data_IF_394744804399
#
_entry.id   IF_394744804399
#
_cell.length_a   1.000
_cell.length_b   1.000
_cell.length_c   1.000
_cell.angle_alpha   90.00
_cell.angle_beta   90.00
_cell.angle_gamma   90.00
#
_symmetry.space_group_name_H-M   'P 1'
#
loop_
_entity.id
_entity.type
_entity.pdbx_description
1 polymer ?
#
# COMPACT_ATOMS: atom_id res chain seq x y z
N UNK A 1 -17.88 15.93 -2.84
CA UNK A 1 -18.58 15.27 -1.47
C UNK A 1 -19.04 16.35 -0.38
N UNK A 2 -19.74 16.38 -0.09
CA UNK A 2 -19.87 17.28 1.29
C UNK A 2 -18.54 16.87 2.75
N UNK A 3 -18.31 17.29 3.46
CA UNK A 3 -17.23 17.39 3.96
C UNK A 3 -17.88 16.53 5.73
N UNK A 4 -19.30 16.66 5.52
CA UNK A 4 -19.45 16.45 6.95
C UNK A 4 -20.72 15.08 6.37
N UNK A 5 -19.85 14.27 5.26
CA UNK A 5 -20.44 12.82 5.02
C UNK A 5 -20.28 12.19 6.39
N UNK A 6 -21.55 11.46 6.64
CA UNK A 6 -21.23 9.89 7.91
C UNK A 6 -21.46 8.38 6.93
N UNK A 7 -20.68 7.95 6.94
CA UNK A 7 -19.93 6.34 6.75
C UNK A 7 -20.57 5.65 7.29
N UNK A 8 -21.45 4.81 6.54
CA UNK A 8 -22.08 3.51 6.87
C UNK A 8 -20.78 2.44 7.35
N UNK A 9 -21.47 1.33 8.29
CA UNK A 9 -20.21 0.36 8.60
C UNK A 9 -19.31 0.22 7.77
N UNK A 10 -20.34 -0.68 6.68
CA UNK A 10 -19.93 -1.16 5.15
C UNK A 10 -18.49 -0.23 4.28
N UNK A 11 -19.01 1.07 3.96
CA UNK A 11 -18.26 1.67 3.69
C UNK A 11 -16.71 1.77 4.55
N UNK A 12 -17.13 2.08 5.93
CA UNK A 12 -15.84 2.26 7.14
C UNK A 12 -15.01 0.40 6.96
N UNK A 13 -15.47 -0.01 6.67
CA UNK A 13 -15.24 -1.79 6.58
C UNK A 13 -14.26 -1.43 5.61
N UNK A 14 -14.63 -1.32 3.94
CA UNK A 14 -14.34 -1.21 2.87
C UNK A 14 -12.75 0.01 2.86
N UNK A 15 -13.03 1.05 3.69
CA UNK A 15 -11.75 2.45 4.00
C UNK A 15 -10.66 1.22 4.52
N UNK A 16 -11.52 0.48 6.02
CA UNK A 16 -10.14 0.22 6.64
C UNK A 16 -9.44 -0.96 5.89
N UNK A 17 -10.12 -1.53 5.14
CA UNK A 17 -9.64 -2.88 4.71
C UNK A 17 -8.74 -2.05 3.50
N UNK A 18 -8.85 -1.36 2.57
CA UNK A 18 -7.68 -0.52 1.85
C UNK A 18 -6.38 0.12 2.28
N UNK A 19 -6.87 0.80 3.21
CA UNK A 19 -5.99 1.44 4.49
C UNK A 19 -4.92 0.22 5.20
N UNK A 20 -5.36 -1.20 5.62
CA UNK A 20 -4.37 -2.27 5.99
C UNK A 20 -3.91 -2.80 4.62
N UNK A 21 -4.39 -2.85 3.47
CA UNK A 21 -3.80 -2.90 2.50
C UNK A 21 -2.74 -2.25 1.98
N UNK A 22 -2.51 -1.20 2.32
CA UNK A 22 -1.62 -0.14 2.39
C UNK A 22 -0.34 -0.35 3.21
N UNK A 23 -1.09 -0.11 4.60
CA UNK A 23 0.09 -0.48 5.71
C UNK A 23 1.09 -1.68 5.66
N UNK A 24 0.44 -3.08 4.81
CA UNK A 24 1.27 -3.67 4.54
C UNK A 24 2.04 -3.68 3.67
N UNK A 25 2.05 -3.20 2.42
CA UNK A 25 3.16 -2.25 1.30
C UNK A 25 3.96 -1.57 2.15
N UNK A 26 3.47 -0.53 2.86
CA UNK A 26 4.54 0.17 3.69
C UNK A 26 5.92 -0.74 4.33
N UNK A 27 4.84 -1.60 5.50
CA UNK A 27 5.68 -2.62 6.14
C UNK A 27 6.62 -3.21 5.14
N UNK A 28 6.44 -3.52 4.05
CA UNK A 28 6.90 -4.41 3.24
C UNK A 28 8.25 -3.42 2.72
N UNK A 29 7.90 -2.42 2.04
CA UNK A 29 9.02 -1.31 2.09
C UNK A 29 10.18 -1.19 2.80
N UNK A 30 10.13 -1.07 4.25
CA UNK A 30 10.83 -1.09 5.26
C UNK A 30 11.46 -2.11 5.59
N UNK A 31 11.29 -3.29 5.44
CA UNK A 31 12.15 -4.66 5.56
C UNK A 31 13.36 -4.31 4.94
N UNK A 32 14.30 -4.31 5.92
CA UNK A 32 15.80 -4.87 5.52
C UNK A 32 15.85 -5.84 5.17
N UNK A 33 16.03 -6.29 3.78
CA UNK A 33 16.28 -7.20 2.94
C UNK A 33 17.37 -7.80 2.56
N UNK A 34 18.39 -6.86 2.68
CA UNK A 34 19.79 -7.27 3.38
C UNK A 34 20.52 -8.07 3.93
N UNK A 35 19.67 -7.49 6.10
CA UNK A 35 20.01 -8.04 6.82
C UNK A 35 18.97 -9.20 7.52
N UNK A 36 18.27 -9.58 7.22
CA UNK A 36 17.06 -10.68 7.65
C UNK A 36 17.72 -11.80 7.09
N UNK A 37 17.71 -12.95 7.78
CA UNK A 37 17.91 -14.08 7.73
C UNK A 37 16.89 -14.80 6.17
N UNK A 38 17.54 -16.11 6.15
CA UNK A 38 16.40 -16.39 5.24
C UNK A 38 15.39 -17.23 5.82
N UNK A 39 15.23 -17.90 7.26
CA UNK A 39 14.39 -18.19 7.81
C UNK A 39 13.16 -16.86 7.69
N UNK A 40 13.77 -15.31 8.36
CA UNK A 40 12.82 -14.11 8.78
C UNK A 40 12.09 -14.00 6.99
N UNK A 41 13.13 -14.37 5.84
CA UNK A 41 12.51 -13.86 4.86
C UNK A 41 11.65 -14.32 4.01
N UNK A 42 11.33 -16.00 4.62
CA UNK A 42 10.41 -16.66 4.50
C UNK A 42 9.09 -16.27 5.30
N UNK A 43 9.47 -15.94 6.70
CA UNK A 43 8.23 -15.71 7.71
C UNK A 43 7.57 -14.18 7.06
N UNK A 44 8.55 -13.33 6.38
CA UNK A 44 7.91 -12.21 5.86
C UNK A 44 6.99 -12.78 4.89
N UNK A 45 7.72 -13.47 3.90
CA UNK A 45 6.56 -13.48 2.35
C UNK A 45 5.27 -14.29 2.86
N UNK A 46 5.78 -15.42 3.37
CA UNK A 46 4.47 -16.56 3.99
C UNK A 46 3.86 -15.76 5.19
N UNK A 47 3.82 -14.73 5.61
CA UNK A 47 3.46 -14.47 6.83
C UNK A 47 2.17 -13.94 5.95
N UNK A 48 0.61 -14.20 6.51
CA UNK A 48 -0.64 -13.96 6.08
C UNK A 48 -1.19 -12.33 5.80
N UNK A 49 -0.68 -11.42 6.52
CA UNK A 49 -0.63 -9.84 5.90
C UNK A 49 -0.06 -9.43 4.65
N UNK A 50 1.42 -10.20 4.49
CA UNK A 50 2.15 -10.01 2.54
C UNK A 50 1.12 -10.91 1.92
N UNK A 51 0.93 -11.95 2.37
CA UNK A 51 0.25 -13.08 1.44
C UNK A 51 -1.21 -12.14 1.19
N UNK A 52 -2.02 -12.00 2.19
CA UNK A 52 -3.14 -11.21 1.65
C UNK A 52 -3.06 -9.93 0.64
N UNK A 53 -1.67 -9.32 0.99
CA UNK A 53 -1.59 -8.03 -0.30
C UNK A 53 -1.41 -8.57 -1.65
N UNK A 54 -0.93 -9.61 -1.55
CA UNK A 54 -0.07 -10.06 -2.86
C UNK A 54 -0.99 -11.32 -3.53
N UNK A 55 -1.88 -11.82 -2.58
CA UNK A 55 -2.94 -12.91 -3.62
C UNK A 55 -3.96 -11.85 -3.38
N UNK A 56 -4.23 -10.35 -3.00
CA UNK A 56 -5.75 -9.71 -3.00
C UNK A 56 -5.02 -9.16 -4.45
N UNK A 57 -4.35 -9.01 -5.22
CA UNK A 57 -3.73 -9.61 -6.63
C UNK A 57 -4.51 -10.36 -7.36
N UNK A 58 -4.42 -11.50 -6.77
CA UNK A 58 -5.00 -13.32 -7.17
C UNK A 58 -6.11 -13.29 -7.11
N UNK A 59 -7.16 -12.61 -6.27
CA UNK A 59 -8.61 -12.74 -6.32
C UNK A 59 -8.96 -12.47 -7.57
N UNK A 60 -9.84 -13.65 -8.20
CA UNK A 60 -10.65 -13.33 -9.63
C UNK A 60 -9.75 -13.55 -10.90
N UNK A 61 -8.94 -12.16 -11.25
CA UNK A 61 -8.27 -11.90 -12.16
C UNK A 61 -6.89 -12.10 -12.59
N UNK A 62 -6.25 -11.99 -11.59
CA UNK A 62 -5.02 -12.62 -10.96
C UNK A 62 -4.43 -14.11 -10.18
N UNK A 63 -5.21 -14.93 -10.80
CA UNK A 63 -5.46 -16.38 -10.07
C UNK A 63 -3.85 -16.78 -10.67
N UNK A 64 -3.01 -15.95 -11.54
CA UNK A 64 -1.76 -16.30 -12.22
C UNK A 64 -0.60 -15.54 -11.17
N UNK A 65 -0.53 -14.20 -10.56
CA UNK A 65 0.17 -13.86 -10.08
C UNK A 65 -0.43 -13.56 -8.59
N UNK A 66 0.36 -14.98 -8.29
CA UNK A 66 0.43 -15.48 -6.81
C UNK A 66 1.71 -14.70 -6.80
N UNK A 67 1.71 -13.62 -5.56
CA UNK A 67 3.77 -13.80 -5.20
C UNK A 67 4.47 -14.95 -4.66
N UNK A 68 3.27 -15.67 -4.03
CA UNK A 68 3.30 -16.61 -2.54
C UNK A 68 4.20 -18.02 -3.79
N UNK A 69 3.65 -18.07 -4.99
CA UNK A 69 4.22 -19.01 -6.27
C UNK A 69 5.25 -18.53 -7.06
N UNK A 70 5.23 -17.65 -7.29
CA UNK A 70 6.75 -16.45 -7.73
C UNK A 70 7.90 -16.69 -6.34
N UNK A 71 7.51 -16.46 -5.30
CA UNK A 71 8.25 -16.84 -4.64
C UNK A 71 9.04 -18.23 -3.84
N UNK A 72 8.13 -19.16 -4.18
CA UNK A 72 8.38 -20.47 -4.14
C UNK A 72 9.28 -21.13 -5.56
N UNK A 73 8.61 -20.49 -7.10
CA UNK A 73 9.70 -20.56 -7.80
C UNK A 73 10.81 -20.42 -7.97
N UNK A 74 11.37 -19.08 -7.80
CA UNK A 74 12.28 -18.06 -7.77
C UNK A 74 13.31 -18.59 -6.57
N UNK A 75 12.99 -19.28 -5.24
CA UNK A 75 13.43 -19.65 -4.37
C UNK A 75 13.71 -21.46 -4.58
N UNK A 76 13.22 -21.84 -5.63
CA UNK A 76 13.36 -23.43 -5.77
C UNK A 76 14.22 -23.38 -6.88
N UNK A 77 14.53 -22.49 -7.75
CA UNK A 77 14.80 -22.50 -9.34
C UNK A 77 16.50 -21.77 -8.94
N UNK A 78 16.49 -20.65 -8.17
CA UNK A 78 17.18 -19.38 -8.26
C UNK A 78 17.90 -19.45 -6.87
N UNK A 79 17.32 -19.87 -5.29
CA UNK A 79 17.61 -19.46 -4.36
C UNK A 79 17.20 -18.21 -3.53
N UNK A 80 17.85 -18.13 -2.59
CA UNK A 80 17.81 -17.41 -1.56
C UNK A 80 18.52 -15.99 -2.23
N UNK A 81 19.58 -15.97 -2.63
CA UNK A 81 20.45 -14.44 -3.12
C UNK A 81 19.33 -14.26 -4.72
N UNK A 82 19.00 -14.55 -5.47
CA UNK A 82 17.87 -14.53 -6.64
C UNK A 82 16.63 -13.76 -6.01
N UNK A 83 16.34 -14.42 -4.64
CA UNK A 83 14.95 -14.07 -4.34
C UNK A 83 15.12 -12.80 -3.38
N UNK A 84 16.12 -12.30 -3.12
CA UNK A 84 16.11 -11.31 -2.46
C UNK A 84 16.86 -9.81 -3.29
N UNK A 85 17.49 -10.48 -4.30
CA UNK A 85 17.32 -9.34 -5.68
C UNK A 85 16.05 -9.26 -6.02
N UNK A 86 15.24 -10.05 -6.45
CA UNK A 86 13.91 -9.89 -6.99
C UNK A 86 13.18 -8.95 -5.81
N UNK A 87 12.78 -8.80 -4.68
CA UNK A 87 12.31 -8.58 -3.76
C UNK A 87 12.83 -6.97 -3.49
N UNK A 88 13.99 -6.58 -3.49
CA UNK A 88 14.43 -5.69 -3.59
C UNK A 88 14.56 -4.92 -4.73
N UNK A 89 14.28 -5.22 -5.93
CA UNK A 89 13.90 -4.61 -7.18
C UNK A 89 12.49 -3.92 -7.09
N UNK A 90 11.28 -4.91 -6.63
CA UNK A 90 10.08 -4.82 -6.41
C UNK A 90 9.82 -3.81 -5.37
N UNK A 91 10.47 -3.44 -3.75
CA UNK A 91 10.84 -2.19 -2.89
C UNK A 91 11.27 -1.30 -3.18
N UNK A 92 12.15 -1.34 -4.46
CA UNK A 92 12.81 -0.06 -4.97
C UNK A 92 11.66 1.05 -5.47
N UNK A 93 11.09 -0.21 -6.94
CA UNK A 93 10.21 0.38 -7.78
C UNK A 93 8.50 0.37 -6.87
N UNK A 94 8.32 0.05 -5.69
CA UNK A 94 6.83 0.63 -5.13
C UNK A 94 7.84 2.28 -4.28
N UNK A 95 8.79 2.35 -3.68
CA UNK A 95 9.40 3.48 -2.84
C UNK A 95 9.25 4.53 -4.08
N UNK A 96 9.84 4.75 -5.49
CA UNK A 96 9.48 5.64 -6.05
C UNK A 96 8.07 5.72 -6.57
N UNK A 97 7.56 5.16 -6.76
CA UNK A 97 5.79 5.36 -6.69
C UNK A 97 5.29 5.88 -5.62
N UNK A 98 5.57 5.81 -4.31
CA UNK A 98 5.22 6.31 -2.98
C UNK A 98 5.67 7.69 -3.15
N UNK A 99 7.07 8.20 -3.14
CA UNK A 99 7.20 9.41 -3.66
C UNK A 99 6.87 10.17 -4.79
N UNK A 100 6.56 9.24 -5.82
CA UNK A 100 5.71 10.14 -6.75
C UNK A 100 4.21 10.78 -6.12
N UNK A 101 3.33 9.69 -5.60
CA UNK A 101 2.13 9.88 -5.37
C UNK A 101 2.28 11.01 -4.02
N UNK A 102 3.20 10.91 -3.20
CA UNK A 102 2.91 11.78 -2.16
C UNK A 102 3.27 13.05 -2.72
N UNK A 103 4.59 13.42 -3.29
CA UNK A 103 4.89 14.89 -4.28
C UNK A 103 3.48 15.07 -4.67
N UNK A 104 2.65 14.50 -5.61
CA UNK A 104 1.62 14.60 -6.53
C UNK A 104 0.26 15.48 -5.50
N UNK A 105 0.06 14.80 -4.33
CA UNK A 105 -0.57 14.62 -3.12
C UNK A 105 -0.30 16.43 -2.74
N UNK A 106 0.67 16.85 -2.51
CA UNK A 106 1.36 17.73 -1.92
C UNK A 106 0.90 19.13 -2.99
N UNK A 107 1.06 18.64 -4.50
CA UNK A 107 1.02 19.70 -5.21
C UNK A 107 -0.24 19.97 -5.92
N UNK A 108 -1.35 19.12 -5.38
CA UNK A 108 -2.85 19.23 -6.56
C UNK A 108 -2.48 19.27 -8.01
N UNK A 109 -1.43 17.91 -8.06
CA UNK A 109 -1.17 17.53 -9.35
C UNK A 109 -1.58 16.24 -10.04
N UNK A 110 -2.34 16.46 -11.37
CA UNK A 110 -3.25 15.03 -11.50
C UNK A 110 -2.45 13.90 -11.41
N UNK A 111 -2.89 12.96 -10.73
CA UNK A 111 -2.90 11.68 -10.91
C UNK A 111 -3.05 10.67 -11.60
N UNK A 112 -2.26 10.24 -12.71
CA UNK A 112 -2.76 9.33 -13.62
C UNK A 112 -1.94 8.42 -13.64
N UNK A 113 -2.81 6.99 -14.03
CA UNK A 113 -2.46 5.88 -14.51
C UNK A 113 -2.64 5.35 -16.16
N UNK A 114 -1.86 4.89 -16.50
CA UNK A 114 -2.38 4.29 -17.58
C UNK A 114 -2.28 2.71 -17.78
N UNK A 115 -3.47 2.12 -17.88
CA UNK A 115 -4.03 1.08 -18.18
C UNK A 115 -4.93 0.53 -18.58
N UNK A 116 -5.25 -0.99 -18.73
CA UNK A 116 -6.82 -1.82 -18.99
C UNK A 116 -7.45 -1.31 -17.76
N UNK A 117 -8.68 -0.72 -17.61
CA UNK A 117 -10.13 -0.86 -16.60
C UNK A 117 -10.50 -2.38 -17.02
N UNK A 118 -10.33 -3.39 -16.12
CA UNK A 118 -11.69 -4.30 -16.59
C UNK A 118 -12.47 -4.14 -14.87
N UNK A 119 -14.01 -4.72 -15.71
CA UNK A 119 -15.08 -5.12 -14.94
C UNK A 119 -15.61 -6.39 -14.69
N UNK A 120 -15.31 -6.41 -13.08
CA UNK A 120 -15.35 -8.12 -12.44
C UNK A 120 -16.59 -8.00 -11.75
N UNK A 121 -17.79 -8.67 -12.48
CA UNK A 121 -18.98 -8.97 -11.71
C UNK A 121 -18.89 -9.86 -10.86
N UNK A 122 -19.27 -9.75 -9.26
CA UNK A 122 -19.23 -10.82 -7.95
C UNK A 122 -20.37 -11.35 -8.15
N UNK A 123 -20.11 -12.64 -8.36
CA UNK A 123 -21.34 -13.69 -8.70
C UNK A 123 -22.66 -13.78 -7.57
N UNK A 124 -21.83 -13.50 -6.26
CA UNK A 124 -22.56 -13.48 -5.11
C UNK A 124 -23.29 -12.40 -4.43
N UNK A 125 -23.01 -11.37 -4.79
CA UNK A 125 -23.64 -9.43 -4.66
C UNK A 125 -24.33 -9.20 -5.87
N UNK A 126 -23.57 -9.65 -7.14
CA UNK A 126 -24.24 -9.18 -8.30
C UNK A 126 -23.69 -7.76 -8.56
N UNK A 127 -22.30 -7.01 -7.75
CA UNK A 127 -22.11 -5.60 -7.87
C UNK A 127 -20.78 -5.91 -8.88
N UNK A 128 -20.55 -5.15 -9.35
CA UNK A 128 -19.15 -4.45 -10.38
C UNK A 128 -18.14 -3.93 -9.32
N UNK A 129 -17.13 -4.56 -9.84
CA UNK A 129 -15.93 -3.93 -9.62
C UNK A 129 -14.99 -3.87 -10.80
N UNK A 130 -14.57 -2.11 -10.43
CA UNK A 130 -13.72 -2.08 -12.05
C UNK A 130 -11.99 -2.36 -11.23
N UNK A 131 -11.21 -2.80 -12.06
CA UNK A 131 -10.03 -3.30 -11.63
C UNK A 131 -9.44 -2.81 -12.73
N UNK A 132 -8.03 -1.88 -12.35
CA UNK A 132 -6.69 -1.63 -13.11
C UNK A 132 -5.85 -2.79 -13.23
N UNK A 133 -5.88 -2.53 -14.68
CA UNK A 133 -4.44 -3.72 -15.34
C UNK A 133 -3.63 -3.26 -15.81
N UNK A 134 -2.31 -3.21 -15.73
CA UNK A 134 -1.08 -2.94 -16.58
C UNK A 134 -1.48 -3.18 -18.18
N UNK A 135 -1.60 -2.32 -19.25
CA UNK A 135 -2.10 -2.03 -20.08
C UNK A 135 -1.72 -3.41 -21.30
N UNK A 136 -0.34 -3.54 -21.20
CA UNK A 136 -0.05 -4.81 -21.90
C UNK A 136 -0.07 -6.62 -20.90
N UNK A 137 -0.96 -6.50 -19.92
CA UNK A 137 -1.64 -7.37 -19.22
C UNK A 137 -2.12 -8.74 -20.08
N UNK A 138 -1.66 -10.28 -20.19
CA UNK A 138 -1.97 -10.76 -20.43
C UNK A 138 -1.98 -12.02 -19.89
N UNK A 139 -3.17 -12.81 -18.98
CA UNK A 139 -3.11 -13.45 -18.07
C UNK A 139 -2.47 -15.18 -18.62
N UNK A 140 -2.30 -15.31 -19.99
CA UNK A 140 -1.47 -16.29 -20.18
C UNK A 140 0.00 -16.73 -20.31
N UNK A 141 0.80 -15.82 -20.00
CA UNK A 141 2.11 -14.97 -20.34
C UNK A 141 2.47 -15.40 -18.78
N UNK A 142 3.95 -15.86 -18.68
CA UNK A 142 4.52 -15.78 -17.99
C UNK A 142 5.17 -14.64 -18.11
N UNK A 143 5.40 -13.79 -16.42
CA UNK A 143 5.91 -12.71 -16.53
C UNK A 143 7.14 -12.05 -15.85
N UNK A 144 7.91 -11.56 -15.92
CA UNK A 144 9.32 -11.22 -15.56
C UNK A 144 8.61 -9.87 -14.37
N UNK A 145 9.83 -9.72 -14.13
CA UNK A 145 9.80 -8.88 -12.31
C UNK A 145 9.77 -7.35 -12.91
N UNK A 146 9.78 -6.83 -14.23
CA UNK A 146 9.05 -5.72 -14.45
C UNK A 146 7.44 -5.91 -14.57
N UNK A 147 7.07 -6.99 -15.29
CA UNK A 147 5.28 -7.01 -15.10
C UNK A 147 4.23 -6.99 -13.71
N UNK A 148 5.74 -7.52 -12.61
CA UNK A 148 5.32 -8.16 -11.31
C UNK A 148 5.18 -6.46 -10.50
N UNK A 149 6.47 -6.06 -10.94
CA UNK A 149 6.31 -4.40 -10.48
C UNK A 149 5.29 -3.31 -10.86
N UNK A 150 4.61 -3.70 -12.04
CA UNK A 150 3.77 -2.84 -12.67
C UNK A 150 2.36 -3.21 -12.02
N UNK A 151 1.79 -4.85 -11.98
CA UNK A 151 1.05 -5.14 -11.22
C UNK A 151 0.87 -4.46 -10.13
N UNK A 152 1.97 -4.58 -9.36
CA UNK A 152 1.78 -4.30 -7.47
C UNK A 152 1.26 -2.69 -7.48
N UNK A 153 2.02 -2.22 -8.61
CA UNK A 153 1.97 -0.52 -8.82
C UNK A 153 0.36 -0.35 -9.07
N UNK A 154 -0.38 -1.10 -9.63
CA UNK A 154 -1.52 -1.04 -10.32
C UNK A 154 -2.57 -1.39 -9.07
N UNK A 155 -2.52 -2.08 -8.20
CA UNK A 155 -2.54 -1.98 -6.51
C UNK A 155 -3.02 -1.04 -5.97
N UNK A 156 -1.43 -0.57 -5.88
CA UNK A 156 -1.45 0.74 -5.06
C UNK A 156 -2.29 1.73 -5.53
N UNK A 157 -2.12 1.95 -6.86
CA UNK A 157 -3.37 3.07 -7.20
C UNK A 157 -4.70 3.36 -7.49
N UNK A 158 -5.12 1.52 -7.17
CA UNK A 158 -6.39 1.25 -7.36
C UNK A 158 -6.88 1.53 -5.72
N UNK A 159 -5.92 0.90 -4.72
CA UNK A 159 -6.17 1.82 -3.15
C UNK A 159 -6.73 2.75 -3.44
N UNK A 160 -5.45 3.94 -3.86
CA UNK A 160 -5.39 5.09 -3.56
C UNK A 160 -6.72 5.98 -4.40
N UNK A 161 -6.84 5.49 -5.48
CA UNK A 161 -8.21 5.88 -6.48
C UNK A 161 -9.17 5.34 -5.54
N UNK A 162 -9.37 4.63 -4.97
CA UNK A 162 -11.02 4.36 -3.65
C UNK A 162 -10.93 5.39 -2.99
N UNK A 163 -9.44 5.11 -2.25
CA UNK A 163 -9.29 6.50 -0.66
C UNK A 163 -9.92 8.00 -1.02
N UNK A 164 -8.84 8.41 -2.49
CA UNK A 164 -9.49 9.43 -2.89
C UNK A 164 -10.35 9.84 -3.76
N UNK A 165 -11.46 8.75 -3.97
CA UNK A 165 -12.97 9.29 -5.12
C UNK A 165 -14.05 8.66 -3.49
N UNK A 166 -13.42 7.96 -2.62
CA UNK A 166 -14.57 7.58 -1.52
C UNK A 166 -14.52 8.45 -0.51
N UNK A 167 -13.68 8.93 -0.33
CA UNK A 167 -13.24 9.90 1.20
C UNK A 167 -13.43 11.31 0.86
N UNK A 168 -13.77 11.91 1.64
CA UNK A 168 -14.28 13.87 1.48
C UNK A 168 -12.92 14.62 1.35
N UNK A 169 -12.58 15.54 0.72
CA UNK A 169 -11.20 16.08 0.58
C UNK A 169 -11.31 16.81 2.30
N UNK A 170 -9.59 16.36 2.53
CA UNK A 170 -9.25 16.91 3.76
C UNK A 170 -9.50 15.86 4.71
N UNK A 171 -10.14 14.73 4.70
CA UNK A 171 -10.25 13.59 5.42
C UNK A 171 -9.04 12.28 5.26
N UNK A 172 -8.81 12.24 4.12
CA UNK A 172 -7.89 11.55 4.06
C UNK A 172 -6.37 11.81 4.04
N UNK A 173 -5.42 11.90 5.23
CA UNK A 173 -4.23 12.67 5.35
C UNK A 173 -2.72 11.65 5.39
N UNK A 174 -1.69 12.40 5.71
CA UNK A 174 -0.44 11.83 5.54
C UNK A 174 -0.11 11.96 7.24
N UNK A 175 0.33 11.17 8.00
CA UNK A 175 0.88 11.20 8.99
C UNK A 175 2.53 12.08 8.96
N UNK A 176 2.53 13.24 9.17
CA UNK A 176 3.78 13.88 9.73
C UNK A 176 4.52 13.17 10.07
N UNK A 177 4.59 12.57 11.32
CA UNK A 177 5.64 11.82 11.84
C UNK A 177 6.11 10.12 11.40
N UNK A 178 4.99 9.75 10.34
CA UNK A 178 5.81 8.00 9.86
C UNK A 178 5.66 8.43 8.54
N UNK A 179 4.29 9.20 8.40
CA UNK A 179 4.35 9.09 6.58
C UNK A 179 3.43 8.10 5.67
N UNK A 180 2.63 7.43 6.92
CA UNK A 180 1.44 6.73 6.72
C UNK A 180 0.36 7.18 6.10
N UNK A 181 -0.21 7.07 5.14
CA UNK A 181 -2.07 7.49 4.69
C UNK A 181 -2.89 7.06 6.30
N UNK A 182 -3.73 7.93 6.14
CA UNK A 182 -4.70 7.78 7.41
C UNK A 182 -6.14 7.84 7.05
N UNK A 183 -6.86 7.69 7.44
CA UNK A 183 -8.49 8.41 7.57
C UNK A 183 -8.89 8.90 8.78
N UNK A 184 -9.18 10.38 8.35
CA UNK A 184 -10.01 11.07 10.12
C UNK A 184 -11.67 11.11 9.82
N UNK A 185 -11.89 9.76 10.50
CA UNK A 185 -13.33 9.76 10.16
C UNK A 185 -13.87 11.19 10.58
N UNK A 186 -13.64 11.84 11.74
CA UNK A 186 -13.95 13.03 12.43
C UNK A 186 -13.38 14.17 11.53
N UNK A 187 -13.74 15.37 12.01
CA UNK A 187 -12.62 16.90 11.55
C UNK A 187 -12.22 17.24 13.36
N UNK A 188 -12.79 16.31 14.34
CA UNK A 188 -11.93 16.83 16.01
C UNK A 188 -11.30 15.40 16.43
N UNK A 189 -11.15 14.53 15.34
CA UNK A 189 -10.47 13.12 15.42
C UNK A 189 -8.50 13.70 14.97
N UNK A 190 -7.67 12.65 16.15
CA UNK A 190 -6.38 13.24 15.87
C UNK A 190 -5.61 12.97 14.49
N UNK A 191 -4.51 14.14 14.61
CA UNK A 191 -4.23 14.15 13.04
C UNK A 191 -2.72 13.33 13.35
N UNK A 192 -2.80 12.05 13.53
CA UNK A 192 -1.55 11.22 13.37
C UNK A 192 -2.09 9.80 13.10
N UNK A 193 -1.56 9.14 12.67
CA UNK A 193 -2.18 7.45 11.83
C UNK A 193 -2.68 6.41 13.17
N UNK A 194 -1.74 6.92 14.26
CA UNK A 194 -1.79 6.01 15.60
C UNK A 194 -1.18 7.11 16.59
N UNK A 195 -1.35 6.18 17.84
CA UNK A 195 -1.47 6.66 19.50
C UNK A 195 0.04 6.33 19.25
N UNK A 196 0.83 5.77 18.93
CA UNK A 196 2.48 6.18 19.00
C UNK A 196 2.80 6.98 17.88
N UNK A 197 2.52 7.30 16.90
CA UNK A 197 3.33 8.79 16.18
C UNK A 197 2.55 9.74 16.95
N UNK A 198 1.31 10.14 17.90
CA UNK A 198 0.72 10.89 17.95
C UNK A 198 1.85 11.36 19.40
N UNK A 199 2.19 9.86 20.34
CA UNK A 199 3.05 10.00 21.63
C UNK A 199 4.42 10.75 20.73
N UNK A 200 5.31 9.99 20.14
CA UNK A 200 6.64 10.69 19.61
C UNK A 200 5.99 11.78 18.70
N UNK A 201 5.06 12.22 18.23
CA UNK A 201 5.67 13.80 18.48
C UNK A 201 5.40 14.63 19.57
N UNK A 202 4.59 14.55 20.54
CA UNK A 202 4.46 14.90 21.94
C UNK A 202 5.96 15.22 22.15
N UNK A 203 6.62 14.03 22.34
CA UNK A 203 7.76 13.88 22.92
C UNK A 203 9.36 14.37 22.21
N UNK A 204 8.72 14.91 20.75
CA UNK A 204 9.96 15.43 20.43
C UNK A 204 9.19 17.34 20.22
N UNK A 205 8.32 17.52 20.48
CA UNK A 205 7.92 19.06 21.18
C UNK A 205 8.20 19.36 22.06
N UNK A 206 8.06 18.53 23.21
CA UNK A 206 8.84 18.81 24.49
C UNK A 206 10.17 19.06 24.53
N UNK A 207 11.07 17.96 23.90
CA UNK A 207 12.28 18.51 23.72
C UNK A 207 12.56 19.76 23.05
N UNK A 208 11.90 19.90 22.05
CA UNK A 208 12.34 20.99 21.55
C UNK A 208 11.80 22.50 22.50
N UNK A 209 10.91 22.38 23.06
CA UNK A 209 10.25 23.65 23.95
C UNK A 209 11.72 23.48 25.15
N UNK A 210 12.14 22.40 25.90
CA UNK A 210 12.81 22.35 26.86
C UNK A 210 14.57 22.38 26.43
N UNK A 211 14.81 22.03 24.94
CA UNK A 211 16.14 22.80 24.12
C UNK A 211 16.42 24.63 24.23
N UNK A 212 14.52 25.05 23.55
CA UNK A 212 14.86 26.19 23.40
C UNK A 212 14.68 27.32 24.86
N UNK A 213 14.14 26.78 25.75
CA UNK A 213 14.24 27.36 27.49
C UNK A 213 15.82 27.01 27.94
N UNK A 214 16.73 26.47 27.53
CA UNK A 214 18.05 26.14 27.70
C UNK A 214 19.23 26.95 27.12
N UNK A 215 18.64 28.63 26.63
CA UNK A 215 19.35 29.18 26.00
C UNK A 215 19.58 30.16 27.57
N UNK A 216 20.73 29.76 28.61
CA UNK A 216 21.50 30.97 29.33
C UNK A 216 23.21 30.14 28.85
#
# INVERSE_FOLDING_TARGET
MSEDRKFTESEMAAIMHRLELFDYLKDFINIDLISISDEELDEVVLNHKMKVVFDHVGDGVFSLFNISDVYKRIKSESGYIALRKYFTILQFSLIEKFEEIKRKLESDELLSFNGTARIVINPATNEYETRFLPSNFNSEKEYDITADCEIIISLFFEILSYLLHGIPKGRLKICEKCGTLFFQVTRREKIFCSQKCAKAAAQAEYIKKTKKGRID
#
